data_IF_369307075319
#
_entry.id   IF_369307075319
#
_cell.length_a   1.000
_cell.length_b   1.000
_cell.length_c   1.000
_cell.angle_alpha   90.00
_cell.angle_beta   90.00
_cell.angle_gamma   90.00
#
_symmetry.space_group_name_H-M   'P 1'
#
loop_
_entity.id
_entity.type
_entity.pdbx_description
1 polymer ?
#
# COMPACT_ATOMS: atom_id res chain seq x y z
N UNK A 1 27.03 -25.76 23.38
CA UNK A 1 25.74 -25.47 22.86
C UNK A 1 25.35 -24.52 23.32
N UNK A 2 25.03 -23.52 22.04
CA UNK A 2 25.03 -21.89 22.92
C UNK A 2 23.60 -21.73 21.88
N UNK A 3 22.90 -21.31 23.45
CA UNK A 3 21.34 -20.57 23.22
C UNK A 3 21.62 -19.40 22.72
N UNK A 4 21.35 -18.88 21.28
CA UNK A 4 20.64 -17.71 20.71
C UNK A 4 19.71 -17.67 21.35
N UNK A 5 18.77 -17.06 22.73
CA UNK A 5 17.64 -16.69 22.14
C UNK A 5 17.60 -15.45 21.78
N UNK A 6 16.63 -15.34 20.67
CA UNK A 6 16.19 -14.18 19.57
C UNK A 6 15.66 -12.91 20.85
N UNK A 7 17.03 -11.95 20.77
CA UNK A 7 16.06 -10.99 20.88
C UNK A 7 14.57 -10.03 20.19
N UNK A 8 14.01 -10.96 20.12
CA UNK A 8 12.78 -10.37 19.41
C UNK A 8 12.30 -9.07 20.34
N UNK A 9 12.57 -8.03 20.00
CA UNK A 9 11.86 -6.74 20.85
C UNK A 9 10.45 -6.37 19.87
N UNK A 10 9.38 -6.65 20.26
CA UNK A 10 8.60 -5.72 19.47
C UNK A 10 7.87 -4.48 19.50
N UNK A 11 8.32 -3.93 18.57
CA UNK A 11 8.35 -2.43 19.05
C UNK A 11 6.54 -1.63 17.97
N UNK A 12 5.79 -2.70 18.79
CA UNK A 12 3.89 -2.54 18.38
C UNK A 12 3.88 -2.77 16.95
N UNK A 13 2.50 -2.89 16.76
CA UNK A 13 1.97 -2.94 15.48
C UNK A 13 2.11 -1.86 14.59
N UNK A 14 2.23 -2.14 13.33
CA UNK A 14 2.61 -1.24 12.27
C UNK A 14 1.21 -1.30 11.00
N UNK A 15 0.53 -1.02 10.23
CA UNK A 15 -0.02 -1.27 8.80
C UNK A 15 0.72 -0.98 7.69
N UNK A 16 1.28 -2.36 6.95
CA UNK A 16 1.48 -1.87 6.21
C UNK A 16 0.53 -2.30 4.79
N UNK A 17 1.04 -1.06 3.84
CA UNK A 17 0.21 -0.80 2.24
C UNK A 17 1.03 -1.78 1.78
N UNK A 18 0.75 -2.71 0.55
CA UNK A 18 1.62 -3.07 -0.06
C UNK A 18 1.39 -3.41 -1.67
N UNK A 19 2.08 -3.13 -3.01
CA UNK A 19 1.71 -3.10 -4.29
C UNK A 19 2.59 -3.75 -4.99
N UNK A 20 2.29 -5.48 -5.84
CA UNK A 20 2.91 -5.22 -6.58
C UNK A 20 2.94 -4.57 -8.26
N UNK A 21 3.88 -4.14 -8.70
CA UNK A 21 3.79 -4.58 -10.43
C UNK A 21 4.30 -5.57 -10.43
N UNK A 22 3.41 -6.12 -11.65
CA UNK A 22 3.00 -7.18 -12.27
C UNK A 22 4.35 -7.53 -13.34
N UNK A 23 4.43 -6.44 -14.04
CA UNK A 23 5.39 -6.67 -14.90
C UNK A 23 6.88 -6.15 -14.39
N UNK A 24 7.10 -5.83 -14.00
CA UNK A 24 8.41 -5.31 -13.56
C UNK A 24 8.97 -6.54 -11.84
N UNK A 25 8.01 -7.29 -11.40
CA UNK A 25 7.93 -7.56 -10.39
C UNK A 25 8.34 -6.99 -9.33
N UNK A 26 8.16 -5.62 -8.99
CA UNK A 26 8.71 -5.14 -7.95
C UNK A 26 7.57 -4.79 -7.32
N UNK A 27 8.10 -4.53 -5.37
CA UNK A 27 7.13 -4.05 -4.73
C UNK A 27 7.01 -2.72 -3.82
N UNK A 28 6.17 -2.20 -4.26
CA UNK A 28 5.90 -0.74 -3.28
C UNK A 28 5.14 -0.86 -2.41
N UNK A 29 5.85 -0.28 -1.31
CA UNK A 29 5.74 -0.43 0.31
C UNK A 29 5.68 0.03 1.01
N UNK A 30 4.60 0.75 1.97
CA UNK A 30 4.87 1.98 3.10
C UNK A 30 4.16 1.22 4.67
N UNK A 31 4.58 1.88 5.39
CA UNK A 31 4.20 1.57 6.95
C UNK A 31 3.34 2.57 7.56
N UNK A 32 2.15 3.01 7.59
CA UNK A 32 1.02 3.44 8.60
C UNK A 32 1.05 3.42 9.69
N UNK A 33 0.75 4.18 10.82
CA UNK A 33 0.31 3.72 12.15
C UNK A 33 -0.86 2.93 11.97
N UNK A 34 -2.06 3.63 10.75
CA UNK A 34 -3.17 2.83 10.86
C UNK A 34 -3.67 2.32 9.41
N UNK A 35 -4.20 1.50 9.60
CA UNK A 35 -5.46 1.25 8.42
C UNK A 35 -6.48 1.54 8.42
N UNK A 36 -6.68 2.84 7.24
CA UNK A 36 -7.43 3.20 7.02
C UNK A 36 -7.60 4.17 5.75
N UNK A 37 -8.85 4.25 5.09
CA UNK A 37 -9.10 5.04 3.87
C UNK A 37 -7.70 6.55 3.21
N UNK A 38 -7.61 7.46 4.54
CA UNK A 38 -7.00 8.25 4.88
C UNK A 38 -5.18 7.94 3.98
N UNK A 39 -4.62 6.82 4.91
CA UNK A 39 -3.74 6.32 4.76
C UNK A 39 -3.22 5.52 3.70
N UNK A 40 -4.67 5.07 2.82
CA UNK A 40 -4.19 4.11 1.94
C UNK A 40 -4.49 5.11 0.94
N UNK A 41 -5.51 6.27 0.99
CA UNK A 41 -5.20 7.43 -0.15
C UNK A 41 -3.68 8.13 -0.33
N UNK A 42 -2.99 8.37 0.95
CA UNK A 42 -1.49 8.37 0.49
C UNK A 42 -0.64 7.46 -0.16
N UNK A 43 -1.08 6.44 -0.28
CA UNK A 43 -0.20 5.29 -0.51
C UNK A 43 -0.53 5.22 -1.93
N UNK A 44 -1.96 5.54 -2.32
CA UNK A 44 -2.33 6.12 -3.87
C UNK A 44 -1.25 7.01 -4.55
N UNK A 45 -1.23 7.77 -4.07
CA UNK A 45 -0.18 8.99 -4.33
C UNK A 45 0.93 8.42 -4.89
N UNK A 46 2.18 7.69 -3.61
CA UNK A 46 3.09 7.38 -3.80
C UNK A 46 2.81 5.96 -5.13
N UNK A 47 2.09 5.22 -4.59
CA UNK A 47 1.81 4.25 -6.41
C UNK A 47 2.14 5.33 -7.87
N UNK A 48 1.31 6.33 -8.00
CA UNK A 48 1.07 7.52 -8.76
C UNK A 48 2.67 7.90 -9.33
N UNK A 49 3.07 8.32 -8.37
CA UNK A 49 3.99 8.90 -8.40
C UNK A 49 5.58 7.99 -9.20
N UNK A 50 5.42 6.80 -8.80
CA UNK A 50 6.12 5.73 -9.25
C UNK A 50 6.23 5.26 -10.35
N UNK A 51 4.75 5.68 -11.22
CA UNK A 51 4.71 5.31 -12.72
C UNK A 51 4.89 6.30 -13.12
N UNK A 52 5.87 5.99 -14.35
CA UNK A 52 6.02 7.11 -15.38
C UNK A 52 4.72 7.79 -16.01
N UNK A 53 4.58 8.75 -16.10
CA UNK A 53 3.08 9.85 -16.26
C UNK A 53 2.89 9.52 -17.84
N UNK A 54 3.39 8.49 -18.49
CA UNK A 54 2.67 8.05 -19.92
C UNK A 54 1.88 7.10 -19.59
N UNK A 55 1.90 6.18 -18.86
CA UNK A 55 1.39 4.89 -18.35
C UNK A 55 0.00 4.90 -17.72
N UNK A 56 -0.87 4.18 -17.88
CA UNK A 56 -2.11 4.21 -16.85
C UNK A 56 -1.79 2.73 -15.56
N UNK A 57 -2.45 3.68 -14.84
CA UNK A 57 -2.33 2.57 -13.34
C UNK A 57 -3.45 2.34 -13.27
N UNK A 58 -3.45 0.50 -13.29
CA UNK A 58 -4.46 -0.34 -13.24
C UNK A 58 -4.32 -1.37 -12.29
N UNK A 59 -5.65 -1.11 -10.76
CA UNK A 59 -5.48 -1.00 -9.40
C UNK A 59 -6.48 -2.66 -9.31
N UNK A 60 -5.64 -4.11 -8.86
CA UNK A 60 -6.56 -4.84 -8.45
C UNK A 60 -6.20 -5.15 -7.39
N UNK A 61 -7.45 -4.72 -6.66
CA UNK A 61 -7.72 -4.25 -4.85
C UNK A 61 -8.40 -5.70 -4.54
N UNK A 62 -7.49 -6.55 -2.85
CA UNK A 62 -8.56 -6.67 -2.08
C UNK A 62 -9.96 -6.50 -1.71
N UNK A 63 -10.39 -7.09 -1.19
CA UNK A 63 -12.62 -7.16 -0.76
C UNK A 63 -11.72 -6.10 0.69
N UNK A 64 -11.40 -5.34 1.09
CA UNK A 64 -11.37 -4.49 2.17
C UNK A 64 -11.89 -3.15 1.66
N UNK A 65 -12.64 -2.79 3.16
CA UNK A 65 -13.75 -1.93 3.19
C UNK A 65 -12.84 -0.09 2.46
N UNK A 66 -12.05 -0.10 3.45
CA UNK A 66 -10.70 1.14 2.76
C UNK A 66 -11.20 1.52 1.19
N UNK A 67 -11.03 0.16 0.47
CA UNK A 67 -10.99 0.57 -0.74
C UNK A 67 -12.27 1.13 -1.46
N UNK A 68 -13.28 1.28 -0.88
CA UNK A 68 -15.00 1.34 -1.17
C UNK A 68 -15.55 2.74 -0.83
N UNK A 69 -14.60 3.77 0.34
CA UNK A 69 -14.76 5.41 0.55
C UNK A 69 -14.72 6.13 -0.26
N UNK A 70 -15.95 6.87 -0.16
CA UNK A 70 -16.28 8.18 -1.33
C UNK A 70 -14.82 9.11 -1.77
N UNK A 71 -13.62 8.50 -1.10
CA UNK A 71 -12.11 9.30 -1.23
C UNK A 71 -11.65 8.46 -1.98
N UNK A 72 -11.69 7.19 -1.75
CA UNK A 72 -10.89 6.34 -2.93
C UNK A 72 -11.40 6.14 -4.48
N UNK A 73 -12.81 6.20 -4.49
CA UNK A 73 -13.77 5.96 -5.32
C UNK A 73 -13.68 7.50 -6.58
N UNK A 74 -13.33 8.21 -5.73
CA UNK A 74 -13.64 9.79 -6.13
C UNK A 74 -11.78 10.19 -6.56
N UNK A 75 -10.85 9.17 -6.24
CA UNK A 75 -9.69 9.02 -6.90
C UNK A 75 -9.81 8.33 -8.47
N UNK A 76 -9.99 7.31 -7.93
CA UNK A 76 -10.23 5.85 -9.06
C UNK A 76 -10.62 7.01 -10.54
N UNK A 77 -12.06 7.23 -10.14
CA UNK A 77 -12.66 7.72 -10.89
C UNK A 77 -12.22 9.24 -12.11
N UNK A 78 -10.78 9.77 -11.33
CA UNK A 78 -10.08 11.06 -12.15
C UNK A 78 -9.60 10.07 -13.24
N UNK A 79 -9.10 8.82 -12.97
CA UNK A 79 -8.12 8.50 -13.72
C UNK A 79 -8.66 6.78 -14.45
N UNK A 80 -9.83 7.01 -14.47
CA UNK A 80 -10.66 5.80 -15.65
C UNK A 80 -11.49 7.12 -16.65
#
# INVERSE_FOLDING_TARGET
MERRTHDYARHGTTSLFAALDVKAGTVIGQCYPRHRASEFRRFLDEIEAAVPADLDVHLVLDNSATHKTKLIRDWLARRL
#
